data_IF_963168959816
#
_entry.id   IF_963168959816
#
_cell.length_a   1.000
_cell.length_b   1.000
_cell.length_c   1.000
_cell.angle_alpha   90.00
_cell.angle_beta   90.00
_cell.angle_gamma   90.00
#
_symmetry.space_group_name_H-M   'P 1'
#
loop_
_entity.id
_entity.type
_entity.pdbx_description
1 polymer ?
#
# COMPACT_ATOMS: atom_id res chain seq x y z
N UNK A 1 29.08 -59.15 15.01
CA UNK A 1 30.04 -57.95 15.66
C UNK A 1 29.58 -56.88 15.90
N UNK A 2 29.45 -56.21 16.95
CA UNK A 2 29.98 -56.58 18.24
C UNK A 2 29.53 -55.95 19.68
N UNK A 3 29.13 -55.75 20.88
CA UNK A 3 28.13 -55.01 21.47
C UNK A 3 29.60 -54.59 22.46
N UNK A 4 28.81 -53.27 23.16
CA UNK A 4 29.76 -53.14 24.86
C UNK A 4 28.45 -51.56 25.19
N UNK A 5 27.66 -51.84 25.94
CA UNK A 5 27.97 -52.08 27.43
C UNK A 5 28.73 -51.32 28.03
N UNK A 6 28.72 -50.44 28.97
CA UNK A 6 27.39 -50.32 30.27
C UNK A 6 28.05 -49.83 31.45
N UNK A 7 27.62 -48.80 32.82
CA UNK A 7 27.22 -49.02 33.51
C UNK A 7 27.17 -47.70 34.30
N UNK A 8 26.43 -47.30 35.16
CA UNK A 8 25.81 -46.43 36.50
C UNK A 8 26.86 -46.88 37.38
N UNK A 9 26.79 -45.62 38.81
CA UNK A 9 25.84 -45.16 39.45
C UNK A 9 26.47 -44.29 40.53
N UNK A 10 25.27 -43.54 41.48
CA UNK A 10 25.08 -42.86 43.15
C UNK A 10 25.81 -41.78 42.82
N UNK A 11 26.40 -40.87 43.95
CA UNK A 11 25.13 -40.98 45.03
C UNK A 11 24.68 -39.72 45.63
N UNK A 12 23.71 -39.77 46.85
CA UNK A 12 22.63 -38.66 47.12
C UNK A 12 23.28 -38.17 48.23
N UNK A 13 23.68 -36.97 48.85
CA UNK A 13 22.97 -36.06 50.27
C UNK A 13 23.87 -34.56 50.04
N UNK A 14 22.64 -33.70 50.26
CA UNK A 14 21.29 -33.27 51.15
C UNK A 14 21.69 -32.60 52.40
N UNK A 15 21.02 -31.33 52.71
CA UNK A 15 20.95 -30.46 53.96
C UNK A 15 20.17 -28.97 53.52
N UNK A 16 19.80 -29.01 54.45
CA UNK A 16 19.51 -27.46 54.75
C UNK A 16 19.20 -27.17 56.06
N UNK A 17 18.93 -25.55 56.20
CA UNK A 17 18.96 -24.92 57.85
C UNK A 17 18.77 -22.94 57.04
N UNK A 18 18.27 -22.27 57.83
CA UNK A 18 17.67 -20.83 57.61
C UNK A 18 18.66 -19.80 57.87
N UNK A 19 19.00 -18.56 58.39
CA UNK A 19 17.70 -17.79 58.49
C UNK A 19 18.69 -16.11 58.30
N UNK A 20 18.46 -15.16 58.42
CA UNK A 20 17.00 -14.47 57.79
C UNK A 20 17.43 -12.89 57.31
N UNK A 21 16.22 -12.48 56.41
CA UNK A 21 15.66 -11.15 56.26
C UNK A 21 16.78 -9.73 56.48
N UNK A 22 16.54 -9.18 55.34
CA UNK A 22 16.64 -7.77 54.90
C UNK A 22 15.89 -7.04 53.62
N UNK A 23 15.05 -6.16 53.61
CA UNK A 23 14.11 -5.63 52.46
C UNK A 23 15.07 -4.67 51.69
N UNK A 24 14.46 -4.13 50.40
CA UNK A 24 14.24 -2.57 49.93
C UNK A 24 13.65 -3.47 48.81
N UNK A 25 12.56 -2.60 48.48
CA UNK A 25 11.50 -2.43 47.14
C UNK A 25 12.63 -1.29 46.67
N UNK A 26 12.18 -1.76 44.71
CA UNK A 26 11.57 -0.47 44.04
C UNK A 26 11.41 -1.15 42.78
N UNK A 27 9.72 -1.29 42.42
CA UNK A 27 9.78 -1.33 40.96
C UNK A 27 8.58 -0.48 40.74
N UNK A 28 8.61 0.22 39.79
CA UNK A 28 8.01 1.24 39.50
C UNK A 28 7.40 0.92 37.93
N UNK A 29 6.24 0.55 38.32
CA UNK A 29 4.96 0.17 37.65
C UNK A 29 4.34 2.01 36.66
N UNK A 30 4.41 1.72 35.01
CA UNK A 30 3.89 2.82 34.40
C UNK A 30 2.55 2.50 34.78
N UNK A 31 1.36 3.90 34.92
CA UNK A 31 0.00 3.25 34.64
C UNK A 31 -0.57 3.26 33.34
N UNK A 32 -1.87 2.64 33.40
CA UNK A 32 -2.40 2.51 32.01
C UNK A 32 -3.32 3.95 31.60
N UNK A 33 -3.52 4.14 30.34
CA UNK A 33 -4.57 5.32 30.27
C UNK A 33 -5.77 5.09 29.66
N UNK A 34 -6.41 4.17 30.09
CA UNK A 34 -7.48 3.57 30.23
C UNK A 34 -8.50 4.14 31.34
N UNK A 35 -8.64 5.20 32.15
CA UNK A 35 -9.68 5.05 33.48
C UNK A 35 -10.37 6.97 33.43
N UNK A 36 -11.66 6.09 32.55
CA UNK A 36 -12.68 7.47 32.31
C UNK A 36 -13.46 7.53 33.93
N UNK A 37 -13.31 9.03 33.86
CA UNK A 37 -14.23 9.61 35.06
C UNK A 37 -15.46 10.92 34.71
N UNK A 38 -16.60 10.93 34.93
CA UNK A 38 -17.56 11.57 34.60
C UNK A 38 -17.45 12.50 35.45
N UNK A 39 -17.95 13.52 34.90
CA UNK A 39 -18.69 14.88 35.53
C UNK A 39 -19.17 15.84 34.20
N UNK A 40 -20.47 16.57 34.46
CA UNK A 40 -21.54 16.76 33.94
C UNK A 40 -21.53 18.63 34.03
N UNK A 41 -21.26 19.07 33.49
CA UNK A 41 -22.14 20.69 33.28
C UNK A 41 -22.78 21.24 32.28
N UNK A 42 -23.98 21.69 32.01
CA UNK A 42 -24.84 21.85 31.13
C UNK A 42 -24.07 23.43 30.43
N UNK A 43 -23.64 24.05 29.22
CA UNK A 43 -23.96 25.03 28.20
C UNK A 43 -23.76 24.77 27.20
N UNK A 44 -25.36 25.72 26.36
CA UNK A 44 -25.34 25.89 25.22
C UNK A 44 -24.66 26.77 24.35
N UNK A 45 -23.84 26.39 23.53
CA UNK A 45 -23.12 27.89 22.58
C UNK A 45 -24.01 27.39 21.19
N UNK A 46 -24.34 28.50 20.53
CA UNK A 46 -24.63 28.28 18.92
C UNK A 46 -24.03 28.24 17.89
N UNK A 47 -24.09 27.72 16.76
CA UNK A 47 -23.75 27.11 15.90
C UNK A 47 -22.80 28.19 14.67
N UNK A 48 -21.62 28.00 14.67
CA UNK A 48 -20.81 28.75 14.08
C UNK A 48 -20.99 27.95 12.62
N UNK A 49 -21.08 29.13 11.30
CA UNK A 49 -21.10 28.63 10.33
C UNK A 49 -19.56 28.42 9.94
N UNK A 50 -19.33 27.32 8.53
CA UNK A 50 -18.31 26.83 8.33
C UNK A 50 -17.40 28.00 8.18
N UNK A 51 -16.30 28.26 8.74
CA UNK A 51 -15.59 29.43 7.86
C UNK A 51 -15.02 29.01 6.98
N UNK A 52 -14.99 30.24 5.70
CA UNK A 52 -14.44 29.85 4.64
C UNK A 52 -12.54 29.77 5.01
N UNK A 53 -11.71 28.50 5.40
CA UNK A 53 -10.52 28.67 5.35
C UNK A 53 -9.84 28.10 4.42
N UNK A 54 -9.35 29.04 4.05
CA UNK A 54 -8.57 28.97 2.30
C UNK A 54 -7.96 27.44 2.32
N UNK A 55 -7.99 26.25 2.22
CA UNK A 55 -7.55 25.56 1.60
C UNK A 55 -7.15 26.01 0.32
N UNK A 56 -5.70 25.96 -0.22
CA UNK A 56 -5.09 26.22 -1.73
C UNK A 56 -5.81 25.32 -2.56
N UNK A 57 -6.76 26.28 -3.53
CA UNK A 57 -7.21 25.04 -4.72
C UNK A 57 -6.12 24.40 -5.34
N UNK A 58 -6.00 23.05 -4.83
CA UNK A 58 -5.30 21.51 -4.58
C UNK A 58 -6.03 21.51 -6.12
N UNK A 59 -5.40 21.53 -7.33
CA UNK A 59 -5.75 20.65 -8.73
C UNK A 59 -4.87 19.69 -8.63
N UNK A 60 -5.50 18.01 -9.26
CA UNK A 60 -5.31 17.01 -9.59
C UNK A 60 -5.51 16.73 -11.40
N UNK A 61 -4.52 16.06 -11.64
CA UNK A 61 -4.76 15.75 -12.87
C UNK A 61 -5.57 13.95 -12.81
N UNK A 62 -6.27 13.02 -13.54
CA UNK A 62 -6.20 12.01 -13.75
C UNK A 62 -5.41 11.47 -14.56
N UNK A 63 -4.71 9.84 -14.39
CA UNK A 63 -3.68 9.21 -14.47
C UNK A 63 -4.41 8.49 -15.67
N UNK A 64 -5.52 7.84 -15.18
CA UNK A 64 -6.05 6.81 -16.04
C UNK A 64 -7.92 7.10 -15.85
N UNK A 65 -8.68 6.47 -16.90
CA UNK A 65 -9.78 6.16 -16.77
C UNK A 65 -10.55 6.02 -16.06
N UNK A 66 -11.61 6.59 -15.45
CA UNK A 66 -12.51 5.78 -14.33
C UNK A 66 -13.91 5.72 -14.88
N UNK A 67 -14.43 4.93 -14.66
CA UNK A 67 -16.03 4.91 -14.73
C UNK A 67 -16.67 4.51 -13.00
N UNK A 68 -17.19 5.41 -12.81
CA UNK A 68 -17.94 5.24 -11.12
C UNK A 68 -19.01 4.35 -11.48
N UNK A 69 -18.79 3.26 -10.11
CA UNK A 69 -19.42 2.60 -9.96
C UNK A 69 -20.36 2.19 -8.71
N UNK A 70 -20.07 2.63 -7.45
CA UNK A 70 -20.70 2.78 -6.36
C UNK A 70 -21.87 4.68 -6.78
N UNK A 71 -22.84 4.78 -5.59
CA UNK A 71 -23.46 5.88 -5.71
C UNK A 71 -22.94 7.25 -5.33
N UNK A 72 -22.42 8.05 -5.95
CA UNK A 72 -21.62 9.45 -5.31
C UNK A 72 -20.33 9.06 -5.81
N UNK A 73 -19.71 8.51 -6.99
CA UNK A 73 -18.48 7.88 -7.60
C UNK A 73 -18.44 9.39 -8.84
N UNK A 74 -17.70 10.24 -8.44
CA UNK A 74 -17.32 11.17 -9.85
C UNK A 74 -16.55 10.13 -11.18
N UNK A 75 -17.31 10.43 -12.14
CA UNK A 75 -16.83 9.54 -13.71
C UNK A 75 -15.80 10.33 -14.39
N UNK A 76 -14.68 10.28 -14.52
CA UNK A 76 -13.77 10.81 -15.51
C UNK A 76 -13.15 10.07 -16.91
N UNK A 77 -12.29 11.18 -17.17
CA UNK A 77 -11.09 10.72 -18.48
C UNK A 77 -9.71 10.81 -18.17
N UNK A 78 -8.88 9.97 -18.71
CA UNK A 78 -7.42 10.32 -18.50
C UNK A 78 -7.22 12.02 -18.76
N UNK A 79 -6.48 12.68 -18.59
CA UNK A 79 -6.10 14.31 -18.64
C UNK A 79 -7.31 15.15 -17.66
N UNK A 80 -8.04 14.96 -17.37
CA UNK A 80 -9.25 15.58 -16.79
C UNK A 80 -8.81 15.99 -15.11
N UNK A 81 -8.88 17.73 -15.04
CA UNK A 81 -8.83 18.30 -13.94
C UNK A 81 -9.99 18.03 -12.69
N UNK A 82 -9.40 18.08 -11.59
CA UNK A 82 -10.60 18.14 -10.77
C UNK A 82 -9.98 19.07 -9.59
N UNK A 83 -10.75 19.79 -9.06
CA UNK A 83 -9.94 20.10 -7.90
C UNK A 83 -10.56 19.21 -6.52
N UNK A 84 -9.67 18.90 -5.93
CA UNK A 84 -9.59 18.43 -4.83
C UNK A 84 -10.03 19.18 -3.50
N UNK A 85 -11.48 18.36 -2.58
CA UNK A 85 -11.98 19.09 -1.84
C UNK A 85 -11.44 18.65 -0.32
N UNK A 86 -11.50 17.28 -0.72
CA UNK A 86 -11.02 16.37 0.65
C UNK A 86 -10.15 15.31 0.21
N UNK A 87 -8.96 15.48 1.22
CA UNK A 87 -7.92 14.51 0.73
C UNK A 87 -7.66 13.33 1.99
N UNK A 88 -9.10 12.64 2.18
CA UNK A 88 -8.93 11.51 3.15
C UNK A 88 -8.62 10.16 2.62
N UNK A 89 -7.74 9.36 2.65
CA UNK A 89 -7.76 8.12 2.59
C UNK A 89 -7.78 7.79 1.25
N UNK A 90 -8.25 6.64 0.56
CA UNK A 90 -8.13 5.98 -1.25
C UNK A 90 -9.48 6.58 -1.63
N UNK A 91 -10.29 7.62 -0.71
CA UNK A 91 -10.97 8.71 -1.93
C UNK A 91 -11.16 9.69 -1.26
N UNK A 92 -10.75 10.44 -2.48
CA UNK A 92 -10.99 12.04 -2.29
C UNK A 92 -12.66 12.70 -2.15
N UNK A 93 -12.63 13.49 -1.90
CA UNK A 93 -13.89 14.07 -2.48
C UNK A 93 -13.46 15.08 -3.72
N UNK A 94 -13.81 15.26 -5.11
CA UNK A 94 -13.38 16.09 -5.86
C UNK A 94 -14.32 16.90 -6.62
N UNK A 95 -14.47 17.74 -7.14
CA UNK A 95 -15.04 18.52 -8.37
C UNK A 95 -14.54 18.79 -9.89
N UNK A 96 -14.76 18.07 -10.81
CA UNK A 96 -14.64 18.43 -12.40
C UNK A 96 -14.47 19.57 -12.63
N UNK A 97 -13.41 20.15 -12.80
CA UNK A 97 -13.31 21.54 -13.78
C UNK A 97 -13.95 21.63 -14.86
N UNK A 98 -14.52 20.62 -15.62
CA UNK A 98 -15.41 19.92 -17.08
C UNK A 98 -16.67 20.03 -16.83
N UNK A 99 -16.83 19.42 -15.76
CA UNK A 99 -18.53 19.08 -15.67
C UNK A 99 -19.35 20.03 -14.57
N UNK A 100 -18.41 20.63 -13.71
CA UNK A 100 -18.83 20.79 -12.14
C UNK A 100 -19.54 19.95 -11.27
N UNK A 101 -19.22 19.00 -11.78
CA UNK A 101 -19.96 17.75 -10.64
C UNK A 101 -18.72 17.79 -9.73
N UNK A 102 -19.41 17.08 -8.42
CA UNK A 102 -18.95 16.25 -7.28
C UNK A 102 -19.17 15.15 -7.31
N UNK A 103 -18.00 14.59 -6.68
CA UNK A 103 -18.24 13.26 -6.38
C UNK A 103 -16.98 12.53 -5.76
N UNK A 104 -16.96 11.28 -5.46
CA UNK A 104 -15.82 10.64 -5.15
C UNK A 104 -14.77 10.02 -6.08
N UNK A 105 -13.44 10.11 -6.16
CA UNK A 105 -12.56 10.09 -6.83
C UNK A 105 -11.48 9.29 -6.39
N UNK A 106 -11.22 7.67 -7.01
CA UNK A 106 -9.53 7.17 -6.26
C UNK A 106 -8.62 7.90 -6.28
N UNK A 107 -7.70 8.01 -4.77
CA UNK A 107 -7.11 9.23 -4.69
C UNK A 107 -5.66 8.09 -5.70
N UNK A 108 -5.42 7.10 -5.71
CA UNK A 108 -4.58 6.48 -6.86
C UNK A 108 -4.68 7.00 -8.15
N UNK A 109 -5.69 7.61 -8.68
CA UNK A 109 -5.80 7.68 -10.04
C UNK A 109 -5.48 8.85 -10.42
N UNK A 110 -4.78 9.61 -9.63
CA UNK A 110 -4.31 11.27 -9.57
C UNK A 110 -2.88 11.37 -9.18
N UNK A 111 -2.97 12.75 -10.17
CA UNK A 111 -1.98 13.31 -9.84
C UNK A 111 -1.44 14.70 -9.05
N UNK A 112 -0.86 15.61 -8.24
CA UNK A 112 -1.19 16.43 -8.01
C UNK A 112 -0.84 17.53 -9.44
N UNK A 113 -1.16 18.68 -10.05
CA UNK A 113 -0.91 19.28 -11.08
C UNK A 113 0.28 19.87 -11.12
N UNK A 114 0.69 19.97 -12.50
CA UNK A 114 2.85 20.27 -12.28
C UNK A 114 3.35 19.47 -11.21
N UNK A 115 3.56 18.20 -10.78
CA UNK A 115 4.30 17.28 -10.23
C UNK A 115 4.74 16.23 -11.42
N UNK A 116 5.65 15.97 -10.45
CA UNK A 116 6.47 14.15 -11.53
C UNK A 116 5.38 13.35 -11.17
N UNK A 117 4.49 13.22 -10.93
CA UNK A 117 3.53 12.04 -10.80
C UNK A 117 2.94 12.06 -12.14
N UNK A 118 2.76 13.21 -12.80
CA UNK A 118 1.95 13.00 -14.44
C UNK A 118 2.84 12.78 -15.50
N UNK A 119 3.94 12.35 -15.18
CA UNK A 119 5.42 11.91 -16.07
C UNK A 119 5.10 9.98 -16.20
N UNK A 120 4.59 9.50 -17.23
CA UNK A 120 4.71 8.47 -17.94
C UNK A 120 5.97 7.42 -17.52
N UNK A 121 6.80 8.20 -17.00
CA UNK A 121 8.28 7.25 -16.87
C UNK A 121 8.84 7.49 -14.84
N UNK A 122 8.16 8.48 -14.55
CA UNK A 122 7.83 8.73 -12.78
C UNK A 122 7.25 7.33 -12.02
N UNK A 123 7.82 7.16 -11.03
CA UNK A 123 7.83 5.77 -10.19
C UNK A 123 7.66 5.98 -8.65
N UNK A 124 6.97 6.79 -7.94
CA UNK A 124 7.04 7.14 -6.46
C UNK A 124 6.91 6.22 -5.91
N UNK A 125 7.87 5.75 -5.29
CA UNK A 125 8.03 4.83 -4.11
C UNK A 125 8.33 3.66 -4.34
N UNK A 126 9.06 3.23 -5.57
CA UNK A 126 9.06 2.37 -5.58
C UNK A 126 10.32 2.03 -5.64
N UNK A 127 10.74 0.42 -5.03
CA UNK A 127 11.79 0.18 -4.71
C UNK A 127 12.86 -0.64 -5.32
N UNK A 128 14.24 -0.46 -5.03
CA UNK A 128 15.31 -0.84 -6.19
C UNK A 128 14.54 -2.10 -6.90
N UNK A 129 14.15 -3.21 -5.69
CA UNK A 129 13.70 -4.42 -6.42
C UNK A 129 12.64 -4.28 -6.91
N UNK A 130 11.52 -3.60 -6.49
CA UNK A 130 10.49 -3.30 -7.73
C UNK A 130 10.39 -2.79 -8.68
N UNK A 131 11.50 -1.79 -8.74
CA UNK A 131 12.38 -1.35 -9.87
C UNK A 131 13.05 -2.74 -10.97
N UNK A 132 13.42 -3.57 -10.81
CA UNK A 132 14.26 -4.10 -11.07
C UNK A 132 12.61 -5.23 -11.60
N UNK A 133 11.81 -5.93 -11.02
CA UNK A 133 10.91 -6.57 -11.47
C UNK A 133 10.04 -5.91 -12.73
N UNK A 134 9.78 -4.72 -12.58
CA UNK A 134 8.69 -4.38 -13.40
C UNK A 134 9.16 -3.81 -14.68
N UNK A 135 10.79 -3.72 -14.98
CA UNK A 135 11.69 -3.54 -15.70
C UNK A 135 11.85 -4.98 -16.49
N UNK A 136 12.31 -5.84 -15.97
CA UNK A 136 12.07 -7.62 -16.41
C UNK A 136 10.98 -7.88 -16.71
N UNK A 137 9.81 -7.14 -16.51
CA UNK A 137 8.44 -7.89 -17.14
C UNK A 137 8.35 -7.81 -18.34
N UNK A 138 7.37 -8.59 -19.12
CA UNK A 138 7.37 -9.02 -20.04
C UNK A 138 6.32 -7.66 -20.85
N UNK A 139 6.67 -7.28 -21.99
CA UNK A 139 6.42 -6.10 -23.36
C UNK A 139 7.62 -5.43 -22.57
N UNK A 140 8.24 -4.98 -21.67
CA UNK A 140 9.89 -3.87 -21.56
C UNK A 140 10.82 -4.57 -22.66
N UNK A 141 11.71 -3.74 -22.97
CA UNK A 141 12.61 -4.08 -24.05
C UNK A 141 13.94 -3.38 -22.95
N UNK A 142 14.63 -3.69 -24.45
CA UNK A 142 16.09 -3.13 -24.20
C UNK A 142 16.05 -1.33 -23.96
N UNK A 143 16.62 -0.82 -22.96
CA UNK A 143 16.79 0.84 -22.40
C UNK A 143 15.68 1.30 -22.23
N UNK A 144 14.05 0.31 -22.15
CA UNK A 144 13.19 0.64 -20.86
C UNK A 144 13.74 1.02 -19.81
N UNK A 145 12.75 1.97 -19.24
CA UNK A 145 13.12 3.07 -18.20
C UNK A 145 12.38 3.43 -17.12
N UNK A 146 12.57 3.73 -16.05
CA UNK A 146 12.08 4.88 -14.68
C UNK A 146 12.68 5.63 -13.66
N UNK A 147 12.15 6.54 -13.28
CA UNK A 147 13.00 7.16 -12.57
C UNK A 147 11.90 7.51 -11.16
N UNK A 148 12.71 6.99 -10.17
CA UNK A 148 12.17 6.59 -8.85
C UNK A 148 12.50 7.59 -7.93
N UNK A 149 12.31 7.73 -6.47
CA UNK A 149 13.01 8.35 -5.59
C UNK A 149 13.93 7.41 -5.14
N UNK A 150 15.10 7.99 -4.91
CA UNK A 150 16.18 7.64 -4.20
C UNK A 150 16.10 7.13 -2.60
N UNK A 151 16.05 5.57 -2.33
CA UNK A 151 15.79 4.74 -0.92
C UNK A 151 17.20 5.00 -0.23
N UNK A 152 18.18 5.19 -0.78
CA UNK A 152 19.94 6.01 -0.14
C UNK A 152 19.70 7.37 0.40
N UNK A 153 19.04 8.18 -0.36
CA UNK A 153 19.21 9.93 -0.30
C UNK A 153 17.47 10.52 -0.40
N UNK A 154 16.96 10.78 0.48
CA UNK A 154 15.86 11.42 0.20
C UNK A 154 15.74 12.74 -0.38
N UNK A 155 14.85 12.83 -0.97
CA UNK A 155 14.83 14.07 -1.79
C UNK A 155 15.56 13.67 -2.87
N UNK A 156 16.74 13.18 -3.26
CA UNK A 156 17.27 12.56 -4.96
C UNK A 156 16.59 11.61 -5.45
N UNK A 157 16.55 11.52 -6.79
CA UNK A 157 16.34 10.09 -7.84
C UNK A 157 16.79 9.52 -8.24
N UNK A 158 16.38 8.16 -8.81
CA UNK A 158 17.48 7.10 -9.25
C UNK A 158 16.70 6.71 -10.90
N UNK A 159 17.24 6.92 -11.67
CA UNK A 159 17.16 6.53 -13.07
C UNK A 159 17.56 4.79 -12.75
N UNK A 160 16.47 3.88 -13.21
CA UNK A 160 16.59 2.14 -13.74
C UNK A 160 16.59 1.96 -15.32
N UNK A 161 17.42 1.29 -15.31
CA UNK A 161 17.41 1.01 -17.15
C UNK A 161 17.24 -0.12 -17.50
N UNK A 162 16.57 -0.82 -18.60
CA UNK A 162 16.65 -2.33 -18.45
C UNK A 162 18.16 -2.39 -19.76
N UNK A 163 18.28 -3.27 -19.52
CA UNK A 163 20.14 -3.80 -20.18
C UNK A 163 20.38 -5.29 -20.46
N UNK A 164 21.19 -6.04 -21.56
CA UNK A 164 21.50 -6.88 -21.90
C UNK A 164 22.35 -7.15 -21.79
N UNK A 165 23.43 -7.97 -21.22
CA UNK A 165 24.39 -8.05 -21.31
C UNK A 165 24.15 -10.05 -21.61
N UNK A 166 25.81 -9.88 -23.00
CA UNK A 166 25.59 -11.25 -23.35
C UNK A 166 26.47 -12.28 -22.53
N UNK A 167 26.55 -12.39 -21.74
CA UNK A 167 26.82 -13.67 -20.62
C UNK A 167 26.32 -13.50 -19.58
N UNK A 168 25.45 -12.51 -18.82
CA UNK A 168 24.68 -12.76 -17.64
C UNK A 168 23.09 -12.54 -18.27
N UNK A 169 23.01 -12.38 -19.27
CA UNK A 169 21.43 -11.68 -19.46
C UNK A 169 20.90 -10.62 -19.46
N UNK A 170 19.72 -10.56 -19.15
CA UNK A 170 18.79 -9.37 -19.03
C UNK A 170 19.13 -9.00 -17.64
N UNK A 171 19.15 -7.84 -17.46
CA UNK A 171 19.76 -6.68 -16.68
C UNK A 171 19.02 -5.45 -16.24
N UNK A 172 19.15 -5.23 -14.88
CA UNK A 172 18.74 -3.59 -14.85
C UNK A 172 20.20 -2.85 -13.82
N UNK A 173 20.27 -1.76 -14.58
CA UNK A 173 21.79 -0.69 -14.26
C UNK A 173 20.73 0.55 -13.22
N UNK A 174 21.25 0.85 -12.56
CA UNK A 174 20.90 2.05 -11.77
C UNK A 174 21.98 3.16 -11.79
N UNK A 175 21.41 4.49 -11.92
CA UNK A 175 22.23 5.81 -11.78
C UNK A 175 21.77 6.58 -10.79
N UNK A 176 22.75 6.78 -10.49
CA UNK A 176 21.84 7.67 -9.18
C UNK A 176 22.12 9.40 -9.89
N UNK A 177 20.53 9.80 -9.66
CA UNK A 177 20.52 11.50 -10.00
C UNK A 177 20.64 12.37 -8.97
N UNK A 178 21.84 13.29 -8.77
CA UNK A 178 21.87 14.25 -7.95
C UNK A 178 21.35 15.60 -8.48
N UNK A 179 20.79 16.25 -6.94
CA UNK A 179 20.60 17.51 -7.33
C UNK A 179 21.56 17.88 -7.05
N UNK A 180 21.46 19.71 -7.84
CA UNK A 180 22.04 20.82 -7.40
C UNK A 180 21.48 21.78 -6.59
N UNK A 181 22.29 22.27 -5.89
CA UNK A 181 21.60 23.67 -4.73
C UNK A 181 21.14 24.26 -5.16
N UNK A 182 21.16 24.57 -6.62
CA UNK A 182 20.66 25.51 -7.43
C UNK A 182 19.04 25.20 -8.54
N UNK A 183 19.00 23.87 -7.86
CA UNK A 183 17.76 23.31 -8.67
C UNK A 183 18.22 22.69 -9.88
N UNK A 184 18.81 21.85 -10.13
CA UNK A 184 19.28 21.35 -11.09
C UNK A 184 19.56 19.93 -11.27
N UNK A 185 19.88 18.99 -12.10
CA UNK A 185 19.94 17.31 -12.19
C UNK A 185 20.88 16.79 -12.71
N UNK A 186 21.73 15.82 -12.09
CA UNK A 186 22.86 15.49 -13.35
C UNK A 186 23.11 14.05 -12.63
N UNK A 187 23.40 12.88 -13.59
CA UNK A 187 24.09 11.69 -13.23
C UNK A 187 25.65 11.86 -13.50
N UNK A 188 26.07 12.29 -14.41
CA UNK A 188 27.77 12.45 -14.61
C UNK A 188 28.25 14.07 -14.35
N UNK A 189 28.97 14.82 -13.61
CA UNK A 189 29.04 15.92 -13.45
C UNK A 189 29.23 16.83 -14.48
N UNK A 190 29.86 16.71 -15.36
CA UNK A 190 30.04 16.94 -17.09
C UNK A 190 28.46 17.22 -17.57
N UNK A 191 28.03 16.86 -17.17
CA UNK A 191 26.11 17.46 -18.25
C UNK A 191 25.44 17.29 -16.93
N UNK A 192 24.76 18.28 -16.76
CA UNK A 192 23.66 19.02 -15.95
C UNK A 192 22.16 19.17 -16.45
N UNK A 193 21.35 19.34 -16.16
CA UNK A 193 20.13 19.95 -16.82
C UNK A 193 18.97 20.65 -15.66
N UNK A 194 18.06 21.26 -16.02
CA UNK A 194 17.31 21.92 -15.24
C UNK A 194 16.15 21.32 -15.08
N UNK A 195 15.91 20.44 -15.63
CA UNK A 195 14.98 19.66 -14.84
C UNK A 195 15.02 18.03 -15.35
N UNK A 196 14.47 16.91 -14.87
CA UNK A 196 14.07 15.47 -15.00
C UNK A 196 13.98 15.39 -16.24
N UNK A 197 13.03 16.30 -16.83
CA UNK A 197 11.79 16.27 -18.25
C UNK A 197 13.33 16.57 -19.89
N UNK A 198 14.14 17.22 -18.91
CA UNK A 198 15.20 17.38 -19.98
C UNK A 198 16.35 16.33 -19.82
N UNK A 199 16.59 15.80 -18.46
CA UNK A 199 17.60 14.79 -18.49
C UNK A 199 17.27 13.82 -19.45
N UNK A 200 15.65 12.89 -19.04
CA UNK A 200 15.21 12.18 -19.92
C UNK A 200 15.35 12.22 -21.42
N UNK A 201 14.88 13.48 -22.03
CA UNK A 201 15.03 14.21 -23.11
C UNK A 201 16.46 13.84 -23.84
N UNK A 202 17.31 14.24 -23.01
CA UNK A 202 18.98 14.00 -23.67
C UNK A 202 19.48 12.56 -23.61
N UNK A 203 18.33 12.03 -22.51
CA UNK A 203 19.40 10.50 -22.43
C UNK A 203 18.33 9.36 -23.41
N UNK A 204 17.30 9.69 -23.86
CA UNK A 204 16.54 9.45 -24.92
C UNK A 204 17.10 9.60 -26.34
N UNK A 205 18.02 10.49 -26.44
CA UNK A 205 18.59 11.02 -27.95
C UNK A 205 20.15 10.25 -27.89
N UNK A 206 20.92 10.22 -26.66
CA UNK A 206 22.19 9.55 -27.03
C UNK A 206 22.39 8.61 -25.26
N UNK A 207 23.52 7.90 -25.64
CA UNK A 207 23.46 7.13 -23.98
C UNK A 207 24.65 8.02 -22.88
N UNK A 208 25.75 8.69 -23.46
CA UNK A 208 26.44 9.48 -22.98
C UNK A 208 26.86 8.56 -21.61
N UNK A 209 27.48 7.61 -21.66
CA UNK A 209 28.40 6.59 -20.61
C UNK A 209 26.79 5.79 -19.99
N UNK A 210 25.64 6.20 -20.01
CA UNK A 210 24.48 4.65 -19.33
C UNK A 210 24.78 3.85 -20.53
N UNK A 211 24.45 2.44 -19.97
CA UNK A 211 24.63 1.19 -20.66
C UNK A 211 23.92 0.82 -21.54
N UNK A 212 22.68 1.90 -22.23
CA UNK A 212 21.21 1.82 -23.00
C UNK A 212 21.56 3.35 -23.30
N UNK A 213 21.35 3.54 -24.35
CA UNK A 213 20.17 4.76 -24.85
C UNK A 213 18.61 4.32 -24.19
N UNK A 214 17.91 5.54 -23.55
CA UNK A 214 16.78 5.61 -23.04
C UNK A 214 16.00 5.38 -24.45
N UNK A 215 14.77 4.02 -24.39
CA UNK A 215 13.78 4.05 -25.02
C UNK A 215 12.17 4.46 -24.54
N UNK A 216 11.65 3.26 -24.54
CA UNK A 216 10.12 3.58 -24.01
C UNK A 216 10.47 3.71 -22.07
N UNK A 217 9.31 4.14 -21.27
CA UNK A 217 9.35 4.18 -19.94
C UNK A 217 8.83 3.22 -19.79
N UNK A 218 9.05 2.46 -18.41
CA UNK A 218 8.74 1.42 -18.33
C UNK A 218 7.19 1.15 -18.26
N UNK A 219 6.75 -0.02 -18.65
CA UNK A 219 4.91 -0.54 -18.57
C UNK A 219 4.20 -0.12 -17.12
N UNK A 220 3.62 0.92 -16.89
CA UNK A 220 3.05 0.66 -15.54
C UNK A 220 1.32 0.10 -15.97
N UNK A 221 1.54 -0.73 -14.97
CA UNK A 221 -0.34 -1.46 -15.05
C UNK A 221 -1.05 -0.44 -14.51
N UNK A 222 -2.00 -0.65 -13.95
CA UNK A 222 -3.54 0.36 -14.46
C UNK A 222 -3.26 -0.03 -12.58
N UNK A 223 -3.70 1.32 -11.67
CA UNK A 223 -3.47 0.96 -10.39
C UNK A 223 -4.93 0.42 -10.52
N UNK A 224 -5.18 -1.04 -9.26
CA UNK A 224 -6.36 -1.37 -8.72
C UNK A 224 -6.95 -0.14 -8.35
N UNK A 225 -8.35 -0.89 -8.41
CA UNK A 225 -9.59 0.30 -8.06
C UNK A 225 -9.26 0.05 -6.39
N UNK A 226 -9.23 1.11 -5.56
CA UNK A 226 -9.35 1.11 -4.11
C UNK A 226 -11.14 -0.18 -3.97
N UNK A 227 -11.11 -0.24 -2.77
CA UNK A 227 -12.22 -0.58 -1.69
C UNK A 227 -13.16 0.01 -1.61
N UNK A 228 -14.53 -0.19 -2.01
CA UNK A 228 -15.59 0.45 -1.81
C UNK A 228 -15.75 1.17 -0.12
N UNK A 229 -15.68 2.58 -0.88
CA UNK A 229 -15.47 3.69 0.81
C UNK A 229 -16.58 2.88 1.78
N UNK A 230 -16.22 3.25 2.73
CA UNK A 230 -16.72 2.45 4.72
C UNK A 230 -17.80 1.11 4.25
N UNK A 231 -17.21 0.47 3.33
CA UNK A 231 -17.98 -0.67 3.20
C UNK A 231 -17.07 -1.99 3.81
N UNK A 232 -17.03 -1.73 5.05
CA UNK A 232 -16.30 -3.05 5.91
C UNK A 232 -17.25 -4.09 6.75
N UNK A 233 -18.28 -3.98 6.87
CA UNK A 233 -19.17 -4.68 7.68
C UNK A 233 -20.43 -5.14 6.35
N UNK A 234 -20.01 -5.85 5.37
CA UNK A 234 -21.03 -5.90 4.19
C UNK A 234 -22.51 -6.84 4.39
N UNK A 235 -23.28 -6.45 3.92
CA UNK A 235 -24.30 -7.51 3.77
C UNK A 235 -23.70 -8.82 2.66
N UNK A 236 -24.55 -10.01 3.71
CA UNK A 236 -24.09 -11.40 2.74
C UNK A 236 -24.31 -11.55 0.93
N UNK A 237 -25.74 -10.60 0.76
CA UNK A 237 -26.21 -10.59 -0.36
C UNK A 237 -25.54 -9.96 -1.57
N UNK A 238 -24.66 -9.25 -0.63
CA UNK A 238 -23.83 -8.25 -2.08
C UNK A 238 -22.55 -9.49 -2.72
N UNK A 239 -22.75 -10.93 -1.76
CA UNK A 239 -21.82 -11.68 -2.40
C UNK A 239 -22.17 -12.53 -2.98
N UNK A 240 -22.32 -12.82 -4.43
CA UNK A 240 -22.26 -14.37 -5.11
C UNK A 240 -21.14 -14.90 -5.27
N UNK A 241 -20.81 -16.21 -4.43
CA UNK A 241 -19.89 -16.84 -4.33
C UNK A 241 -19.70 -17.97 -5.71
N UNK A 242 -18.80 -18.23 -6.57
CA UNK A 242 -19.23 -18.44 -7.94
C UNK A 242 -18.37 -20.16 -7.93
N UNK A 243 -17.18 -19.76 -7.50
CA UNK A 243 -16.17 -20.93 -7.80
C UNK A 243 -15.50 -21.47 -6.65
N UNK A 244 -15.42 -22.67 -5.43
CA UNK A 244 -14.92 -23.00 -4.40
C UNK A 244 -12.60 -23.36 -4.85
N UNK A 245 -12.27 -22.41 -4.67
CA UNK A 245 -11.00 -22.77 -4.60
C UNK A 245 -9.84 -23.39 -3.99
N UNK A 246 -10.69 -23.61 -2.76
CA UNK A 246 -10.07 -24.54 -1.87
C UNK A 246 -10.83 -24.85 -0.37
N UNK A 247 -10.16 -25.85 0.58
CA UNK A 247 -10.60 -26.26 1.87
C UNK A 247 -9.69 -26.53 2.57
N UNK A 248 -9.66 -26.43 4.10
CA UNK A 248 -9.23 -26.11 5.15
C UNK A 248 -9.87 -26.78 6.34
N UNK A 249 -8.91 -27.00 7.87
CA UNK A 249 -9.58 -26.99 8.82
C UNK A 249 -10.44 -26.03 9.57
N UNK A 250 -10.53 -24.35 9.37
CA UNK A 250 -11.13 -23.83 9.28
C UNK A 250 -12.41 -23.57 8.54
N UNK A 251 -12.44 -23.81 7.83
CA UNK A 251 -13.85 -23.41 6.01
C UNK A 251 -12.93 -23.45 5.01
N UNK A 252 -13.52 -23.06 4.10
CA UNK A 252 -13.25 -22.74 2.68
C UNK A 252 -12.91 -21.45 2.42
N UNK A 253 -12.16 -21.78 0.86
CA UNK A 253 -12.20 -20.09 -0.04
C UNK A 253 -12.54 -20.37 -1.15
N UNK A 254 -13.30 -19.52 -1.32
CA UNK A 254 -14.47 -19.36 -2.47
C UNK A 254 -13.54 -18.02 -3.39
N UNK A 255 -14.07 -17.96 -5.02
CA UNK A 255 -13.60 -16.96 -6.13
C UNK A 255 -15.36 -16.38 -5.73
N UNK A 256 -15.91 -15.59 -5.42
CA UNK A 256 -16.69 -14.54 -5.67
C UNK A 256 -17.08 -13.15 -6.16
N UNK A 257 -17.92 -12.96 -6.90
CA UNK A 257 -18.46 -11.08 -7.14
C UNK A 257 -18.94 -10.55 -5.82
N UNK A 258 -18.45 -9.75 -5.84
CA UNK A 258 -18.77 -8.36 -4.57
C UNK A 258 -19.50 -7.24 -5.65
N UNK A 259 -20.96 -7.14 -5.09
CA UNK A 259 -22.32 -5.69 -6.04
C UNK A 259 -21.73 -6.16 -7.42
N UNK A 260 -21.49 -7.63 -7.99
CA UNK A 260 -21.49 -7.88 -9.37
C UNK A 260 -20.48 -7.32 -10.33
N UNK A 261 -19.53 -6.38 -9.76
CA UNK A 261 -18.44 -5.79 -10.44
C UNK A 261 -17.07 -6.03 -9.61
N UNK A 262 -16.71 -6.64 -8.94
CA UNK A 262 -15.61 -6.39 -7.89
C UNK A 262 -15.04 -8.13 -7.90
N UNK A 263 -14.60 -8.84 -8.15
CA UNK A 263 -13.84 -9.96 -8.32
C UNK A 263 -13.13 -10.16 -6.82
N UNK A 264 -13.24 -10.67 -6.06
CA UNK A 264 -13.25 -11.26 -4.66
C UNK A 264 -12.62 -12.67 -4.03
N UNK A 265 -11.83 -12.76 -3.11
CA UNK A 265 -11.63 -14.45 -2.39
C UNK A 265 -12.41 -14.09 -1.18
N UNK A 266 -13.44 -15.06 -1.06
CA UNK A 266 -14.25 -15.19 0.13
C UNK A 266 -13.45 -16.57 0.92
N UNK A 267 -13.25 -16.11 2.37
CA UNK A 267 -13.01 -17.64 3.26
C UNK A 267 -13.82 -17.48 4.11
N UNK A 268 -14.88 -18.20 4.00
CA UNK A 268 -15.81 -19.03 4.98
C UNK A 268 -15.22 -19.86 6.43
N UNK A 269 -15.57 -19.12 6.99
CA UNK A 269 -15.63 -19.60 8.67
C UNK A 269 -16.59 -20.97 9.22
N UNK A 270 -16.22 -21.87 9.66
CA UNK A 270 -17.15 -23.05 10.17
C UNK A 270 -17.82 -22.16 11.05
N UNK A 271 -18.88 -22.20 12.20
CA UNK A 271 -20.02 -22.20 12.88
C UNK A 271 -19.34 -22.28 14.13
N UNK A 272 -19.38 -21.45 15.03
CA UNK A 272 -18.79 -21.70 16.58
C UNK A 272 -17.29 -21.89 16.41
N UNK A 273 -16.75 -21.67 15.55
CA UNK A 273 -14.94 -21.60 15.85
C UNK A 273 -14.68 -20.10 16.41
N UNK A 274 -15.14 -19.39 16.41
CA UNK A 274 -14.81 -18.31 17.09
C UNK A 274 -15.82 -17.35 17.34
N UNK A 275 -15.86 -16.14 18.54
CA UNK A 275 -17.21 -15.62 18.76
C UNK A 275 -17.02 -14.42 17.96
N UNK A 276 -18.19 -13.54 17.51
CA UNK A 276 -18.06 -12.04 16.36
C UNK A 276 -16.90 -11.26 16.81
N UNK A 277 -17.66 -10.60 18.34
CA UNK A 277 -16.27 -9.98 19.24
C UNK A 277 -15.08 -10.47 19.06
N UNK A 278 -14.54 -11.03 19.44
CA UNK A 278 -13.51 -11.67 19.11
C UNK A 278 -12.42 -11.58 17.66
N UNK A 279 -12.89 -12.16 16.74
CA UNK A 279 -13.24 -11.94 15.20
C UNK A 279 -13.08 -10.75 15.12
N UNK A 280 -13.88 -9.56 15.16
CA UNK A 280 -14.03 -8.19 15.30
C UNK A 280 -12.51 -6.98 15.41
N UNK A 281 -12.35 -7.64 16.91
CA UNK A 281 -10.92 -7.22 17.33
C UNK A 281 -9.58 -7.68 16.02
N UNK A 282 -9.51 -8.86 15.55
CA UNK A 282 -8.35 -9.26 15.04
C UNK A 282 -8.29 -8.68 13.78
N UNK A 283 -9.49 -8.98 13.11
CA UNK A 283 -9.98 -8.22 11.61
C UNK A 283 -9.66 -6.87 11.90
N UNK A 284 -10.19 -5.91 12.60
CA UNK A 284 -9.63 -4.32 12.86
C UNK A 284 -8.39 -3.69 12.82
N UNK A 285 -7.42 -5.07 13.36
CA UNK A 285 -5.97 -5.21 13.92
C UNK A 285 -5.31 -5.07 11.87
N UNK A 286 -5.43 -6.90 11.83
CA UNK A 286 -5.20 -6.76 10.43
C UNK A 286 -5.86 -5.83 9.48
N UNK A 287 -7.08 -5.47 9.52
CA UNK A 287 -7.40 -4.15 8.44
C UNK A 287 -6.41 -2.89 8.24
N UNK A 288 -5.94 -2.28 9.29
CA UNK A 288 -4.43 -1.63 9.51
C UNK A 288 -2.96 -2.31 8.65
N UNK A 289 -3.05 -3.25 8.58
CA UNK A 289 -1.80 -3.79 8.04
C UNK A 289 -1.85 -3.76 5.89
N UNK A 290 -1.77 -2.46 5.79
CA UNK A 290 -1.51 -2.10 4.43
C UNK A 290 -0.55 -2.44 4.20
N UNK A 291 0.15 -3.46 2.99
CA UNK A 291 1.33 -3.79 2.30
C UNK A 291 1.26 -4.12 0.74
N UNK A 292 2.01 -3.98 -0.12
CA UNK A 292 1.78 -5.09 -1.16
C UNK A 292 2.38 -6.03 -1.12
N UNK A 293 3.15 -6.53 -0.22
CA UNK A 293 3.49 -7.95 -0.18
C UNK A 293 2.47 -8.93 0.99
N UNK A 294 1.48 -8.36 1.50
CA UNK A 294 0.11 -8.72 2.20
C UNK A 294 -1.06 -8.97 1.34
N UNK A 295 -1.77 -10.25 1.88
CA UNK A 295 -3.29 -10.25 1.16
C UNK A 295 -4.06 -9.15 1.53
N UNK A 296 -4.43 -7.86 1.03
CA UNK A 296 -5.38 -7.12 1.74
C UNK A 296 -6.68 -7.58 2.21
N UNK A 297 -6.92 -7.06 2.83
CA UNK A 297 -8.50 -7.37 3.91
C UNK A 297 -9.49 -6.63 3.58
N UNK A 298 -10.16 -6.69 2.65
CA UNK A 298 -11.04 -5.87 1.93
C UNK A 298 -12.44 -5.33 2.98
N UNK A 299 -13.05 -6.46 3.29
CA UNK A 299 -14.25 -6.66 4.18
C UNK A 299 -14.26 -7.99 4.88
N UNK A 300 -15.81 -8.02 5.70
CA UNK A 300 -16.33 -9.15 6.86
C UNK A 300 -17.64 -9.32 6.67
N UNK A 301 -18.61 -10.18 7.28
CA UNK A 301 -19.81 -10.78 7.20
C UNK A 301 -19.57 -11.29 8.05
N UNK A 302 -20.19 -10.12 9.34
CA UNK A 302 -20.22 -10.73 11.00
C UNK A 302 -21.53 -10.77 11.01
N UNK A 303 -22.64 -9.74 10.57
CA UNK A 303 -24.17 -10.18 11.17
C UNK A 303 -24.83 -11.31 11.59
N UNK A 304 -24.17 -12.52 10.75
CA UNK A 304 -24.74 -13.51 10.53
C UNK A 304 -23.79 -14.50 10.59
N UNK A 305 -23.63 -15.87 11.78
CA UNK A 305 -22.73 -17.21 11.21
C UNK A 305 -23.28 -17.61 9.23
N UNK A 306 -22.19 -18.65 8.52
CA UNK A 306 -20.96 -18.31 9.02
C UNK A 306 -20.31 -16.86 8.59
N UNK A 307 -19.47 -16.37 9.70
CA UNK A 307 -18.68 -15.72 9.20
C UNK A 307 -17.96 -15.40 7.91
N UNK A 308 -17.76 -14.68 7.33
CA UNK A 308 -17.04 -14.45 5.91
C UNK A 308 -15.88 -13.45 5.93
N UNK A 309 -14.70 -13.73 5.29
CA UNK A 309 -13.67 -12.88 5.40
C UNK A 309 -13.39 -12.25 3.92
N UNK A 310 -13.30 -11.61 3.42
CA UNK A 310 -13.76 -10.84 2.15
C UNK A 310 -12.26 -10.37 1.80
N UNK A 311 -11.04 -11.41 0.90
CA UNK A 311 -9.53 -10.30 0.49
C UNK A 311 -9.85 -10.39 -1.24
N UNK A 312 -8.80 -9.42 -1.47
CA UNK A 312 -8.50 -9.34 -2.66
C UNK A 312 -8.29 -10.89 -3.73
N UNK A 313 -8.36 -11.37 -4.44
CA UNK A 313 -8.51 -12.49 -5.53
C UNK A 313 -6.85 -12.37 -5.84
N UNK A 314 -6.29 -13.14 -5.57
CA UNK A 314 -4.71 -13.62 -6.44
C UNK A 314 -5.35 -14.79 -7.33
N UNK A 315 -5.10 -14.29 -8.68
CA UNK A 315 -5.39 -15.14 -9.52
C UNK A 315 -3.58 -15.82 -9.58
N UNK A 316 -3.73 -17.32 -10.56
CA UNK A 316 -2.32 -18.20 -10.14
C UNK A 316 -1.68 -17.34 -11.74
#
# INVERSE_FOLDING_TARGET
MGCAKSKESSDQQGKSLNDPVRKSNTALYVKDPTSNSHSNTNNVPSVPSPTSGGHDDVVAVALYDYEGIHEGDLSFKKGEKVKVLSEQGEWWLGRSLLSNQEGYIPSNYFAKDNSLEMEEWFFKGVSRKDAERYLLASGNKVGSFMIRDSETNIGSYSLSVRDHDPTLGDAVKHYKIRTLDNGGFYISPRITFPSLNNLVSHYKKQGDGLCQKLSKPCISEKPQKPWEKDAWEIPRESLRLEKKLGAGQFGEVWLAMYNNHTKVAVKTMKPGTMSVEAFLMEANLMKALQHDKLVRLNAVVTKEEPIYIITEFMAK
#
